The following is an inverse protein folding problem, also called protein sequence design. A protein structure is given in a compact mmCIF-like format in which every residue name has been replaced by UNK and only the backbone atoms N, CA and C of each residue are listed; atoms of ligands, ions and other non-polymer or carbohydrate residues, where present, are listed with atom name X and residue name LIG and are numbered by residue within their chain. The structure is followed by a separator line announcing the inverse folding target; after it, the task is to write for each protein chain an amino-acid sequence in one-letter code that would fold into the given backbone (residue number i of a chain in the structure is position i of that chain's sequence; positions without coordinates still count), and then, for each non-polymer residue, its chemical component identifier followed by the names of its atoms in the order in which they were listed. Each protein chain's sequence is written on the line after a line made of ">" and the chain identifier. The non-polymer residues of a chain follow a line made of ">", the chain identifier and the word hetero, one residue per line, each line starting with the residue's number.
data_IF_016222376547
#
_entry.id   IF_016222376547
#
_cell.length_a   1.000
_cell.length_b   1.000
_cell.length_c   1.000
_cell.angle_alpha   90.00
_cell.angle_beta   90.00
_cell.angle_gamma   90.00
#
_symmetry.space_group_name_H-M   'P 1'
#
loop_
_entity.id
_entity.type
_entity.pdbx_description
1 polymer ?
#
# COMPACT_ATOMS: atom_id res chain seq x y z
N UNK A 1 17.28 21.47 -16.69
CA UNK A 1 16.36 21.95 -17.61
C UNK A 1 15.17 20.59 -17.97
N UNK A 2 14.54 20.22 -17.59
CA UNK A 2 13.81 19.43 -17.43
C UNK A 2 12.61 19.82 -18.44
N UNK A 3 12.15 19.23 -19.98
CA UNK A 3 11.23 19.42 -20.51
C UNK A 3 9.66 19.13 -20.12
N UNK A 4 8.88 20.34 -19.88
CA UNK A 4 7.66 19.93 -19.56
C UNK A 4 7.36 19.12 -20.66
N UNK A 5 6.69 17.93 -20.68
CA UNK A 5 5.56 17.46 -21.44
C UNK A 5 5.00 17.99 -21.23
N UNK A 6 3.88 18.38 -22.72
CA UNK A 6 2.94 19.30 -22.72
C UNK A 6 2.07 18.30 -22.56
N UNK A 7 0.95 17.52 -21.79
CA UNK A 7 0.17 16.58 -21.51
C UNK A 7 -1.32 17.08 -21.89
N UNK A 8 -2.02 16.58 -23.17
CA UNK A 8 -3.05 17.06 -23.39
C UNK A 8 -4.21 16.96 -21.88
N UNK A 9 -4.72 17.67 -21.62
CA UNK A 9 -5.73 18.01 -20.51
C UNK A 9 -6.12 16.05 -20.16
N UNK A 10 -6.92 15.59 -20.87
CA UNK A 10 -7.29 14.16 -20.97
C UNK A 10 -6.33 13.34 -20.76
N UNK A 11 -4.89 13.93 -20.49
CA UNK A 11 -4.13 12.82 -20.33
C UNK A 11 -3.29 13.14 -18.81
N UNK A 12 -3.82 14.17 -18.20
CA UNK A 12 -3.73 14.66 -17.10
C UNK A 12 -4.55 14.26 -16.11
N UNK A 13 -5.76 14.23 -16.50
CA UNK A 13 -7.03 12.85 -15.45
C UNK A 13 -6.59 11.58 -15.25
N UNK A 14 -5.55 10.91 -16.16
CA UNK A 14 -5.51 9.21 -16.54
C UNK A 14 -4.40 9.30 -15.46
N UNK A 15 -3.67 10.70 -14.93
CA UNK A 15 -2.55 10.20 -13.81
C UNK A 15 -3.42 10.16 -12.98
N UNK A 16 -4.29 11.38 -12.51
CA UNK A 16 -4.90 10.98 -11.47
C UNK A 16 -5.69 9.66 -10.69
N UNK A 17 -6.21 9.19 -11.89
CA UNK A 17 -6.92 8.13 -12.21
C UNK A 17 -5.55 6.79 -11.26
N UNK A 18 -4.72 6.83 -12.36
CA UNK A 18 -3.56 6.08 -11.81
C UNK A 18 -3.38 5.99 -10.67
N UNK A 19 -2.97 7.19 -9.86
CA UNK A 19 -2.71 7.50 -8.33
C UNK A 19 -3.76 6.71 -7.60
N UNK A 20 -4.73 7.17 -8.04
CA UNK A 20 -5.84 6.58 -7.20
C UNK A 20 -5.89 5.11 -7.27
N UNK A 21 -5.85 4.19 -8.44
CA UNK A 21 -6.01 2.85 -8.32
C UNK A 21 -4.32 2.87 -7.56
N UNK A 22 -3.22 2.97 -7.55
CA UNK A 22 -2.42 3.03 -6.79
C UNK A 22 -2.64 2.47 -5.50
N UNK A 23 -3.18 4.12 -4.88
CA UNK A 23 -3.13 4.26 -3.58
C UNK A 23 -4.38 3.45 -3.34
N UNK A 24 -5.61 2.74 -3.84
CA UNK A 24 -6.37 2.17 -3.41
C UNK A 24 -5.87 0.47 -3.08
N UNK A 25 -4.81 0.32 -4.18
CA UNK A 25 -4.06 -0.94 -3.63
C UNK A 25 -3.30 -1.08 -3.10
N UNK A 26 -2.35 -0.22 -3.07
CA UNK A 26 -1.30 -0.18 -1.68
C UNK A 26 -1.31 0.05 -0.55
N UNK A 27 -2.59 0.70 -0.13
CA UNK A 27 -3.11 1.45 1.20
C UNK A 27 -4.18 0.58 1.81
N UNK A 28 -4.86 0.24 0.79
CA UNK A 28 -5.82 -0.87 0.97
C UNK A 28 -5.95 -2.17 1.24
N UNK A 29 -4.90 -2.70 1.11
CA UNK A 29 -4.52 -4.35 0.86
C UNK A 29 -3.37 -4.12 2.45
N UNK A 30 -2.32 -2.92 2.40
CA UNK A 30 -1.29 -3.13 3.47
C UNK A 30 -1.83 -2.69 4.58
N UNK A 31 -2.78 -1.49 4.99
CA UNK A 31 -2.94 -1.03 6.53
C UNK A 31 -4.88 -1.53 6.48
N UNK A 32 -5.49 -1.53 5.45
CA UNK A 32 -7.01 -1.69 6.09
C UNK A 32 -7.60 -3.26 5.95
N UNK A 33 -6.85 -4.06 5.41
CA UNK A 33 -7.18 -5.51 5.46
C UNK A 33 -6.61 -6.17 6.63
N UNK A 34 -5.43 -5.34 7.19
CA UNK A 34 -4.94 -5.31 8.93
C UNK A 34 -6.30 -5.90 9.51
N UNK A 35 -7.27 -5.24 10.01
CA UNK A 35 -8.34 -5.65 10.73
C UNK A 35 -9.37 -6.86 10.58
N UNK A 36 -9.37 -7.48 9.26
CA UNK A 36 -10.04 -8.30 8.31
C UNK A 36 -9.30 -9.34 9.27
N UNK A 37 -7.74 -9.44 9.00
CA UNK A 37 -7.00 -10.89 9.25
C UNK A 37 -6.57 -10.86 10.26
N UNK A 38 -6.34 -9.73 11.58
CA UNK A 38 -6.65 -9.97 13.14
C UNK A 38 -7.37 -10.61 13.79
N UNK A 39 -8.74 -10.92 13.23
CA UNK A 39 -9.58 -11.93 14.05
C UNK A 39 -8.70 -13.54 13.84
N UNK A 40 -8.86 -13.79 12.81
CA UNK A 40 -8.07 -15.40 12.23
C UNK A 40 -6.91 -15.17 12.57
N UNK A 41 -5.85 -14.44 12.74
CA UNK A 41 -4.52 -14.40 13.91
C UNK A 41 -4.40 -14.98 15.08
N UNK A 42 -5.28 -13.96 15.81
CA UNK A 42 -5.78 -14.34 17.29
C UNK A 42 -6.19 -15.67 17.65
N UNK A 43 -7.12 -16.13 16.63
CA UNK A 43 -7.54 -17.73 17.62
C UNK A 43 -7.01 -18.95 16.64
N UNK A 44 -6.25 -18.70 15.38
CA UNK A 44 -5.18 -19.75 15.12
C UNK A 44 -3.36 -19.52 16.10
N UNK A 45 -2.94 -18.42 15.99
CA UNK A 45 -2.12 -18.36 16.53
C UNK A 45 -1.82 -18.33 18.59
N UNK A 46 -3.00 -18.65 18.97
CA UNK A 46 -3.15 -18.34 20.25
C UNK A 46 -2.93 -17.23 20.95
N UNK A 47 -2.61 -15.89 20.13
CA UNK A 47 -1.99 -14.70 20.10
C UNK A 47 -2.70 -13.54 21.35
N UNK A 48 -2.12 -12.87 22.20
CA UNK A 48 -2.96 -11.71 22.55
C UNK A 48 -3.38 -10.83 21.92
N UNK A 49 -4.21 -9.84 21.98
CA UNK A 49 -4.60 -8.38 21.36
C UNK A 49 -3.52 -7.55 21.01
N UNK A 50 -2.64 -7.49 22.35
CA UNK A 50 -1.40 -6.88 22.00
C UNK A 50 -0.63 -7.11 21.57
N UNK A 51 -0.17 -8.58 21.31
CA UNK A 51 0.73 -8.91 20.13
C UNK A 51 0.39 -8.76 18.44
N UNK A 52 -1.12 -8.73 18.43
CA UNK A 52 -1.51 -8.63 17.02
C UNK A 52 -1.17 -7.07 17.12
N UNK A 53 -1.26 -5.91 17.66
CA UNK A 53 -0.66 -4.39 17.85
C UNK A 53 0.38 -4.48 17.28
N UNK A 54 1.30 -5.23 18.06
CA UNK A 54 2.69 -5.12 17.87
C UNK A 54 3.10 -5.58 16.47
N UNK A 55 2.50 -5.91 15.48
CA UNK A 55 2.49 -5.95 13.83
C UNK A 55 1.98 -4.80 13.62
N UNK A 56 1.34 -3.91 13.67
CA UNK A 56 0.94 -2.56 13.27
C UNK A 56 2.04 -1.21 13.39
N UNK A 57 2.65 -1.37 14.50
CA UNK A 57 3.96 -0.75 15.53
C UNK A 57 4.86 -1.54 14.51
N UNK A 58 5.34 -2.33 14.43
CA UNK A 58 6.43 -2.30 13.27
C UNK A 58 6.22 -2.27 12.04
N UNK A 59 4.89 -2.70 11.59
CA UNK A 59 5.21 -1.85 9.98
C UNK A 59 5.12 -0.15 10.26
N UNK A 60 4.34 0.59 10.68
CA UNK A 60 4.16 2.19 11.13
C UNK A 60 6.41 2.26 11.67
N UNK A 61 6.76 1.63 12.13
CA UNK A 61 8.36 1.70 12.90
C UNK A 61 8.76 1.82 11.28
N UNK A 62 9.26 0.64 10.78
CA UNK A 62 9.61 0.60 9.16
C UNK A 62 9.34 1.37 8.27
N UNK A 63 8.38 1.48 8.22
CA UNK A 63 7.42 2.67 7.11
C UNK A 63 8.11 4.05 7.28
N UNK A 64 8.21 4.37 8.44
CA UNK A 64 8.83 5.68 9.11
C UNK A 64 10.16 5.58 8.29
N UNK A 65 10.85 4.40 8.78
CA UNK A 65 12.53 4.31 8.54
C UNK A 65 12.86 3.75 7.24
N UNK A 66 11.93 3.41 6.15
CA UNK A 66 12.20 3.35 4.76
C UNK A 66 11.98 4.59 4.32
N UNK A 67 10.80 5.15 4.41
CA UNK A 67 10.13 6.40 3.67
C UNK A 67 11.23 7.51 2.98
N UNK A 68 12.65 7.84 4.04
CA UNK A 68 13.41 8.58 3.29
C UNK A 68 13.91 8.49 1.81
N UNK A 69 14.19 7.30 1.66
CA UNK A 69 15.54 6.00 1.18
C UNK A 69 14.59 6.24 -0.04
N UNK A 70 13.03 5.67 -0.29
CA UNK A 70 12.14 5.56 -1.47
C UNK A 70 11.84 6.66 -1.47
N UNK A 71 11.81 8.07 -1.01
CA UNK A 71 11.53 9.49 -1.37
C UNK A 71 12.67 9.47 -2.19
N UNK A 72 13.76 9.24 -1.86
CA UNK A 72 15.09 9.47 -2.71
C UNK A 72 15.33 8.71 -4.07
N UNK A 73 14.03 7.26 -4.32
CA UNK A 73 14.21 6.53 -5.29
C UNK A 73 13.20 7.02 -6.45
N UNK A 74 12.21 7.63 -5.64
CA UNK A 74 11.39 8.41 -6.15
C UNK A 74 11.58 9.39 -7.18
N UNK A 75 12.67 9.85 -6.81
CA UNK A 75 12.79 10.95 -7.02
C UNK A 75 13.55 11.17 -8.64
N UNK A 76 14.70 10.10 -8.22
CA UNK A 76 15.69 9.46 -9.06
C UNK A 76 15.43 8.04 -10.02
N UNK A 77 14.05 7.88 -10.22
CA UNK A 77 13.75 6.35 -10.90
C UNK A 77 12.63 6.84 -11.77
N UNK A 78 12.23 6.21 -12.52
CA UNK A 78 11.19 6.52 -13.54
C UNK A 78 10.18 5.88 -12.89
N UNK A 79 8.80 6.71 -12.19
CA UNK A 79 7.45 6.10 -11.68
C UNK A 79 6.94 4.76 -11.73
N UNK A 80 7.00 4.59 -12.95
CA UNK A 80 6.88 3.25 -13.32
C UNK A 80 7.40 2.23 -12.84
N UNK A 81 8.21 2.11 -12.61
CA UNK A 81 9.35 0.82 -12.18
C UNK A 81 9.28 0.81 -10.27
N UNK A 82 9.38 2.10 -10.14
CA UNK A 82 8.42 2.43 -8.45
C UNK A 82 7.54 1.53 -8.11
N UNK A 83 6.56 1.73 -8.81
CA UNK A 83 5.12 1.62 -8.95
C UNK A 83 5.46 -0.59 -9.62
N UNK A 84 6.08 -0.82 -10.63
CA UNK A 84 6.02 -2.47 -10.36
C UNK A 84 7.32 -2.78 -9.10
N UNK A 85 8.09 -2.53 -8.65
CA UNK A 85 8.98 -3.04 -7.59
C UNK A 85 8.07 -2.78 -6.25
N UNK A 86 7.05 -1.92 -6.10
CA UNK A 86 5.85 -1.89 -5.10
C UNK A 86 4.81 -3.37 -4.96
N UNK A 87 4.36 -3.15 -6.45
CA UNK A 87 3.58 -4.66 -6.74
C UNK A 87 4.31 -5.75 -6.52
N UNK A 88 5.82 -6.17 -6.89
CA UNK A 88 6.51 -7.31 -6.47
C UNK A 88 6.15 -7.18 -4.68
N UNK A 89 6.58 -6.22 -4.65
CA UNK A 89 6.82 -6.52 -2.79
C UNK A 89 5.39 -6.48 -1.94
N UNK A 90 4.32 -6.37 -2.20
CA UNK A 90 3.08 -6.57 -1.84
C UNK A 90 3.05 -7.73 -2.54
N UNK A 91 2.78 -8.80 -3.23
CA UNK A 91 2.32 -9.74 -3.67
C UNK A 91 3.98 -10.54 -3.04
N UNK A 92 4.86 -10.15 -2.67
CA UNK A 92 5.64 -11.20 -2.10
C UNK A 92 5.20 -11.00 -0.24
N UNK A 93 4.96 -9.80 -0.07
CA UNK A 93 4.30 -9.79 1.42
C UNK A 93 3.12 -10.73 1.79
N UNK A 94 2.02 -10.45 0.94
CA UNK A 94 0.88 -11.66 1.12
C UNK A 94 1.34 -13.04 0.62
N UNK A 95 2.45 -13.46 -0.15
CA UNK A 95 2.51 -14.76 0.15
C UNK A 95 3.79 -15.23 0.99
N UNK A 96 4.23 -14.30 1.75
CA UNK A 96 5.19 -14.57 2.81
C UNK A 96 4.65 -14.86 4.47
N UNK A 97 3.16 -13.95 3.88
CA UNK A 97 1.68 -14.06 5.30
C UNK A 97 0.92 -15.29 5.46
N UNK A 98 0.87 -15.92 3.93
CA UNK A 98 0.31 -16.88 3.78
C UNK A 98 0.95 -17.66 4.31
N UNK A 99 2.25 -18.25 4.47
CA UNK A 99 3.08 -19.10 4.36
C UNK A 99 3.32 -19.22 6.17
N UNK A 100 3.18 -18.40 6.70
CA UNK A 100 3.21 -18.28 8.09
C UNK A 100 2.67 -19.32 9.16
N UNK A 101 3.53 -19.91 10.12
CA UNK A 101 3.11 -20.97 11.11
C UNK A 101 2.82 -20.15 12.66
N UNK A 102 3.51 -19.18 12.59
CA UNK A 102 3.78 -18.77 13.77
C UNK A 102 3.76 -17.21 13.45
N UNK A 103 3.46 -16.53 14.78
CA UNK A 103 2.84 -14.47 14.39
C UNK A 103 4.05 -14.07 14.22
N UNK A 104 5.28 -14.53 14.71
CA UNK A 104 6.31 -14.00 14.67
C UNK A 104 7.15 -13.56 13.48
N UNK A 105 6.76 -14.50 12.41
CA UNK A 105 6.73 -14.53 10.83
C UNK A 105 6.35 -13.42 10.49
N UNK A 106 4.59 -13.15 10.66
CA UNK A 106 4.28 -11.83 10.37
C UNK A 106 4.69 -10.70 11.00
N UNK A 107 5.28 -10.66 12.14
CA UNK A 107 6.10 -9.12 12.22
C UNK A 107 7.32 -8.93 11.61
N UNK A 108 7.94 -10.36 11.48
CA UNK A 108 8.96 -9.79 9.77
C UNK A 108 8.49 -9.72 8.40
N UNK A 109 7.32 -9.78 8.09
CA UNK A 109 6.75 -9.71 7.33
C UNK A 109 6.47 -8.12 7.34
N UNK A 110 5.50 -8.19 8.17
CA UNK A 110 5.19 -6.36 8.71
C UNK A 110 6.84 -5.46 9.24
N UNK A 111 7.59 -5.91 8.97
CA UNK A 111 8.84 -5.02 9.76
C UNK A 111 9.33 -4.74 8.62
N UNK A 112 9.62 -5.63 7.06
CA UNK A 112 10.48 -5.85 6.10
C UNK A 112 9.77 -5.77 5.09
N UNK A 113 9.16 -6.36 4.68
CA UNK A 113 8.78 -6.35 3.21
C UNK A 113 7.55 -5.68 2.74
N UNK A 114 6.50 -5.36 3.47
CA UNK A 114 5.10 -4.77 3.50
C UNK A 114 5.33 -3.20 4.03
N UNK A 115 6.48 -2.56 4.53
CA UNK A 115 6.73 -1.05 4.51
C UNK A 115 7.47 -0.94 3.15
N UNK A 116 8.15 -1.54 2.46
CA UNK A 116 8.39 -1.40 1.09
C UNK A 116 7.20 -1.28 0.35
N UNK A 117 6.31 -1.83 -0.15
CA UNK A 117 5.21 -2.15 -0.76
C UNK A 117 4.60 -1.02 -0.50
N UNK A 118 4.26 -0.43 0.80
CA UNK A 118 3.14 0.57 1.61
C UNK A 118 3.33 1.90 0.92
N UNK A 119 5.15 1.84 0.96
CA UNK A 119 5.62 3.23 0.79
C UNK A 119 5.75 3.38 -0.74
N UNK A 120 6.36 2.53 -1.26
CA UNK A 120 6.44 2.65 -2.76
C UNK A 120 5.08 2.81 -4.10
N UNK A 121 3.76 2.40 -2.93
CA UNK A 121 2.19 2.18 -3.48
C UNK A 121 1.50 3.49 -3.20
N UNK A 122 2.14 3.91 -2.00
CA UNK A 122 1.39 4.84 -1.23
C UNK A 122 1.35 5.96 -1.50
N UNK A 123 0.76 7.03 -0.73
CA UNK A 123 0.68 8.77 -1.02
C UNK A 123 1.71 9.17 -1.89
N UNK A 124 2.84 8.98 -0.96
CA UNK A 124 4.20 9.70 -1.55
C UNK A 124 4.76 9.04 -2.98
N UNK A 125 4.54 8.07 -3.52
CA UNK A 125 4.45 7.88 -5.37
C UNK A 125 3.33 8.99 -5.96
N UNK A 126 1.60 8.43 -5.51
CA UNK A 126 0.44 8.96 -5.98
C UNK A 126 0.69 10.62 -5.89
N UNK A 127 1.20 11.29 -5.15
CA UNK A 127 1.52 12.84 -4.77
C UNK A 127 2.39 13.30 -6.14
N UNK A 128 4.05 12.28 -6.13
CA UNK A 128 4.73 12.79 -7.10
C UNK A 128 4.25 12.41 -8.38
N UNK A 129 3.59 11.99 -8.62
CA UNK A 129 3.07 12.29 -10.32
C UNK A 129 1.71 13.23 -10.11
N UNK A 130 1.62 13.44 -9.25
CA UNK A 130 0.29 14.99 -9.53
C UNK A 130 0.74 16.05 -9.57
N UNK A 131 2.14 16.25 -8.62
CA UNK A 131 2.98 17.37 -8.63
C UNK A 131 3.68 17.66 -10.30
N UNK A 132 4.18 16.09 -10.85
CA UNK A 132 4.69 16.54 -12.19
C UNK A 132 3.80 16.65 -12.98
N UNK A 133 2.47 16.53 -13.27
CA UNK A 133 1.51 16.91 -14.22
C UNK A 133 0.64 17.64 -14.11
N UNK A 134 0.66 18.58 -12.75
CA UNK A 134 -0.37 19.69 -12.48
C UNK A 134 -0.01 20.60 -12.19
N UNK A 135 0.37 21.81 -12.85
CA UNK A 135 0.44 22.98 -12.71
C UNK A 135 -0.42 24.16 -11.73
N UNK A 136 -1.58 23.79 -12.38
CA UNK A 136 -2.80 24.53 -11.80
C UNK A 136 -3.68 23.11 -11.36
N UNK A 137 -4.94 23.97 -10.22
CA UNK A 137 -5.78 22.47 -9.81
C UNK A 137 -5.07 21.40 -9.24
N UNK A 138 -4.06 21.67 -8.50
CA UNK A 138 -3.28 20.49 -7.72
C UNK A 138 -4.03 20.51 -6.35
N UNK A 139 -4.89 20.74 -5.58
CA UNK A 139 -5.43 20.32 -4.70
C UNK A 139 -6.48 19.80 -4.94
N UNK A 140 -7.65 19.82 -6.73
CA UNK A 140 -8.28 18.97 -6.28
C UNK A 140 -8.17 18.11 -6.92
N UNK A 141 -6.70 17.46 -7.72
CA UNK A 141 -6.15 16.62 -7.99
C UNK A 141 -5.36 15.83 -7.14
N UNK A 142 -4.69 15.94 -6.41
CA UNK A 142 -4.75 15.61 -4.95
C UNK A 142 -5.62 14.83 -3.96
N UNK A 143 -7.00 15.91 -4.03
CA UNK A 143 -8.17 15.11 -3.23
C UNK A 143 -8.69 13.69 -3.84
N UNK A 144 -9.04 14.41 -4.98
CA UNK A 144 -9.97 12.72 -5.87
C UNK A 144 -8.51 11.74 -5.84
N UNK A 145 -7.06 11.74 -6.08
CA UNK A 145 -6.11 11.08 -5.86
C UNK A 145 -6.21 9.87 -4.59
N UNK A 146 -6.18 10.92 -3.45
CA UNK A 146 -6.80 10.85 -2.03
C UNK A 146 -7.75 9.75 -1.69
N UNK A 147 -8.57 10.10 -2.29
CA UNK A 147 -9.78 9.26 -2.27
C UNK A 147 -9.54 7.50 -2.79
N UNK A 148 -8.57 7.37 -3.30
CA UNK A 148 -8.51 5.66 -3.52
C UNK A 148 -7.54 5.18 -2.70
N UNK A 149 -7.20 5.82 -1.65
CA UNK A 149 -7.08 5.30 -0.30
C UNK A 149 -8.06 4.57 0.51
N UNK A 150 -9.09 5.61 0.46
CA UNK A 150 -10.64 5.19 1.21
C UNK A 150 -11.42 4.20 0.56
N UNK A 151 -11.33 4.29 -0.86
CA UNK A 151 -11.70 3.50 -1.91
C UNK A 151 -11.70 2.09 -1.64
N UNK A 152 -10.10 2.22 -1.28
CA UNK A 152 -9.12 0.89 -1.39
C UNK A 152 -9.63 0.35 0.19
N UNK A 153 -9.21 0.72 1.33
CA UNK A 153 -9.47 0.80 3.02
C UNK A 153 -11.14 0.39 3.03
N UNK A 154 -12.24 0.21 1.68
CA UNK A 154 -13.69 0.11 1.90
C UNK A 154 -13.76 -0.92 1.21
N UNK A 155 -13.31 -1.73 0.06
CA UNK A 155 -13.33 -2.53 -1.18
C UNK A 155 -12.61 -3.64 -0.61
N UNK A 156 -11.39 -3.12 0.01
CA UNK A 156 -10.42 -4.77 -0.01
C UNK A 156 -10.44 -5.48 0.91
N UNK A 157 -10.75 -5.18 2.43
CA UNK A 157 -11.69 -5.49 3.49
C UNK A 157 -12.87 -6.37 3.22
N UNK A 158 -13.48 -5.76 3.06
CA UNK A 158 -14.89 -6.75 2.28
C UNK A 158 -14.46 -7.74 1.52
N UNK A 159 -13.60 -7.64 0.23
CA UNK A 159 -13.13 -8.68 -0.28
C UNK A 159 -12.61 -9.83 0.62
N UNK A 160 -11.85 -9.08 1.39
CA UNK A 160 -10.98 -10.09 2.01
C UNK A 160 -11.89 -10.76 3.32
N UNK A 161 -12.73 -10.40 3.52
CA UNK A 161 -13.75 -10.92 4.72
C UNK A 161 -14.75 -11.82 4.05
N UNK A 162 -14.75 -11.95 2.80
CA UNK A 162 -15.78 -13.23 2.09
C UNK A 162 -14.58 -14.00 1.70
N UNK A 163 -13.38 -13.87 1.19
CA UNK A 163 -12.79 -14.61 0.82
C UNK A 163 -11.81 -15.78 2.24
N UNK A 164 -11.89 -14.99 3.32
CA UNK A 164 -11.99 -15.43 4.17
C UNK A 164 -12.76 -16.55 4.95
N UNK A 165 -13.68 -16.31 4.58
CA UNK A 165 -15.37 -17.24 5.35
C UNK A 165 -15.43 -18.15 4.26
N UNK A 166 -15.01 -18.47 2.74
CA UNK A 166 -14.86 -19.25 2.09
C UNK A 166 -13.68 -20.40 1.83
N UNK A 167 -12.84 -19.54 2.20
CA UNK A 167 -11.09 -20.51 1.53
C UNK A 167 -10.29 -20.14 3.17
N UNK A 168 -10.55 -19.58 4.11
CA UNK A 168 -10.00 -19.49 5.33
C UNK A 168 -8.58 -17.99 4.82
N UNK A 169 -7.80 -17.78 5.96
CA UNK A 169 -7.26 -16.45 5.56
C UNK A 169 -5.57 -16.64 5.16
N UNK A 170 -5.78 -17.97 4.96
CA UNK A 170 -4.08 -18.33 3.69
C UNK A 170 -4.52 -18.33 2.44
N UNK A 171 -5.51 -18.56 2.10
CA UNK A 171 -5.72 -18.59 0.88
C UNK A 171 -6.47 -17.23 -0.04
N UNK A 172 -7.07 -16.35 1.02
CA UNK A 172 -7.73 -15.29 1.02
C UNK A 172 -6.73 -13.77 0.92
#
# INVERSE_FOLDING_TARGET
>A
MTESVSLKTSDRWLVVLYSFLIQAVGIGIAIYCFATFSLPWLDEFGASRRDIMLTTFWLQLATGAVSPFIGYAIDKYPIRRIVLLGLVFLLLSVWLASLASELWQIWLVYASVLPLASTLLGSLAGQTVIVRAFAEKRGVAFGLSALGTNFGGLVFPLLAAMWIQDFGWREA
#
